data_IF_473328854049
#
_entry.id   IF_473328854049
#
_cell.length_a   1.000
_cell.length_b   1.000
_cell.length_c   1.000
_cell.angle_alpha   90.00
_cell.angle_beta   90.00
_cell.angle_gamma   90.00
#
_symmetry.space_group_name_H-M   'P 1'
#
loop_
_entity.id
_entity.type
_entity.pdbx_description
1 polymer ?
#
# COMPACT_ATOMS: atom_id res chain seq x y z
N UNK A 1 -64.71 6.66 -21.62
CA UNK A 1 -63.55 7.64 -20.97
C UNK A 1 -62.47 6.50 -20.68
N UNK A 2 -61.38 5.76 -21.44
CA UNK A 2 -61.08 4.45 -20.96
C UNK A 2 -59.67 5.36 -20.53
N UNK A 3 -59.20 4.51 -19.13
CA UNK A 3 -57.74 4.78 -18.84
C UNK A 3 -56.35 5.00 -19.95
N UNK A 4 -55.69 5.42 -20.03
CA UNK A 4 -54.37 5.71 -20.58
C UNK A 4 -53.21 4.81 -19.72
N UNK A 5 -52.88 3.78 -20.92
CA UNK A 5 -51.27 3.21 -19.65
C UNK A 5 -50.24 3.89 -19.73
N UNK A 6 -49.64 3.17 -19.01
CA UNK A 6 -48.38 4.23 -18.72
C UNK A 6 -47.00 3.43 -19.34
N UNK A 7 -46.03 4.56 -20.21
CA UNK A 7 -45.00 4.08 -20.79
C UNK A 7 -44.23 2.95 -20.52
N UNK A 8 -43.58 2.74 -21.33
CA UNK A 8 -42.59 1.65 -21.42
C UNK A 8 -40.81 2.15 -21.12
N UNK A 9 -40.83 2.19 -20.23
CA UNK A 9 -39.27 2.56 -20.16
C UNK A 9 -38.52 1.45 -21.41
N UNK A 10 -37.85 2.23 -21.96
CA UNK A 10 -36.57 2.03 -22.93
C UNK A 10 -35.22 1.16 -22.13
N UNK A 11 -35.16 0.28 -22.03
CA UNK A 11 -33.99 -0.82 -21.41
C UNK A 11 -33.01 -0.30 -22.17
N UNK A 12 -32.23 0.27 -21.36
CA UNK A 12 -30.62 0.56 -21.98
C UNK A 12 -29.76 -0.59 -22.41
N UNK A 13 -29.30 -1.07 -23.87
CA UNK A 13 -28.60 -2.18 -23.71
C UNK A 13 -26.77 -2.01 -23.25
N UNK A 14 -26.90 -2.40 -22.68
CA UNK A 14 -25.03 -2.37 -22.30
C UNK A 14 -24.09 -1.81 -23.43
N UNK A 15 -23.15 -1.28 -22.79
CA UNK A 15 -22.05 -0.85 -23.89
C UNK A 15 -21.30 -1.78 -24.52
N UNK A 16 -20.78 -1.91 -25.61
CA UNK A 16 -19.64 -2.73 -26.45
C UNK A 16 -18.60 -3.00 -24.83
N UNK A 17 -18.12 -3.91 -24.61
CA UNK A 17 -17.12 -4.36 -23.93
C UNK A 17 -16.20 -3.92 -24.83
N UNK A 18 -15.21 -2.88 -24.07
CA UNK A 18 -13.50 -2.73 -24.82
C UNK A 18 -13.12 -3.33 -25.85
N UNK A 19 -11.96 -2.91 -26.51
CA UNK A 19 -11.63 -4.20 -27.94
C UNK A 19 -10.46 -4.80 -27.06
N UNK A 20 -10.28 -6.24 -27.33
CA UNK A 20 -9.46 -7.00 -26.55
C UNK A 20 -8.04 -5.83 -26.44
N UNK A 21 -7.37 -5.74 -26.25
CA UNK A 21 -6.00 -5.55 -26.16
C UNK A 21 -4.96 -5.80 -27.12
N UNK A 22 -4.60 -5.43 -28.51
CA UNK A 22 -3.73 -6.21 -29.56
C UNK A 22 -2.14 -5.42 -28.98
N UNK A 23 -1.80 -5.83 -27.87
CA UNK A 23 -0.61 -5.61 -28.05
C UNK A 23 0.21 -6.84 -28.52
N UNK A 24 1.42 -6.62 -29.26
CA UNK A 24 1.64 -7.32 -30.16
C UNK A 24 2.24 -8.63 -29.86
N UNK A 25 1.81 -10.10 -30.05
CA UNK A 25 2.42 -11.26 -30.07
C UNK A 25 4.03 -10.58 -29.14
N UNK A 26 3.97 -11.36 -27.75
CA UNK A 26 5.22 -11.50 -27.00
C UNK A 26 5.94 -12.75 -27.59
N UNK A 27 7.13 -13.01 -28.47
CA UNK A 27 7.97 -13.88 -28.01
C UNK A 27 7.81 -15.15 -27.22
N UNK A 28 7.81 -16.02 -27.66
CA UNK A 28 7.87 -17.60 -26.30
C UNK A 28 9.16 -18.14 -26.53
N UNK A 29 9.67 -18.41 -25.23
CA UNK A 29 11.11 -18.83 -25.32
C UNK A 29 10.48 -20.63 -25.00
N UNK A 30 10.73 -21.30 -26.17
CA UNK A 30 10.52 -22.57 -25.65
C UNK A 30 12.10 -23.54 -25.98
N UNK A 31 12.09 -24.63 -24.84
CA UNK A 31 13.38 -24.96 -24.67
C UNK A 31 12.58 -26.62 -25.45
N UNK A 32 13.66 -27.64 -26.18
CA UNK A 32 13.63 -28.64 -26.80
C UNK A 32 14.46 -29.47 -26.33
N UNK A 33 13.92 -30.56 -25.76
CA UNK A 33 15.11 -31.36 -25.22
C UNK A 33 15.08 -32.99 -25.94
N UNK A 34 15.98 -32.84 -26.71
CA UNK A 34 15.93 -33.62 -27.64
C UNK A 34 17.09 -34.41 -28.23
N UNK A 35 17.28 -35.44 -28.39
CA UNK A 35 18.53 -36.05 -28.57
C UNK A 35 18.97 -36.36 -30.09
N UNK A 36 17.60 -36.75 -30.75
CA UNK A 36 17.75 -37.51 -32.30
C UNK A 36 17.43 -36.06 -32.99
N UNK A 37 18.77 -36.15 -33.96
CA UNK A 37 18.38 -34.51 -35.04
C UNK A 37 17.21 -34.43 -35.85
N UNK A 38 17.10 -35.72 -36.42
CA UNK A 38 16.05 -35.59 -37.38
C UNK A 38 14.63 -35.45 -36.40
N UNK A 39 14.06 -36.17 -35.19
CA UNK A 39 12.96 -35.71 -34.24
C UNK A 39 13.23 -34.08 -34.14
N UNK A 40 14.04 -33.58 -33.56
CA UNK A 40 14.32 -32.30 -33.71
C UNK A 40 14.23 -31.15 -34.22
N UNK A 41 14.44 -31.63 -35.85
CA UNK A 41 14.36 -30.66 -37.09
C UNK A 41 12.84 -31.01 -37.68
N UNK A 42 12.20 -32.17 -37.09
CA UNK A 42 10.39 -32.40 -37.71
C UNK A 42 9.93 -31.33 -36.69
N UNK A 43 10.15 -31.08 -35.02
CA UNK A 43 9.76 -30.41 -34.17
C UNK A 43 10.17 -28.82 -34.57
N UNK A 44 10.85 -28.92 -34.81
CA UNK A 44 11.39 -27.48 -34.77
C UNK A 44 10.81 -26.73 -36.35
N UNK A 45 10.64 -27.44 -37.49
CA UNK A 45 10.11 -26.92 -38.20
C UNK A 45 8.48 -26.66 -38.30
N UNK A 46 7.82 -27.96 -37.61
CA UNK A 46 6.45 -27.76 -37.61
C UNK A 46 6.02 -26.36 -36.68
N UNK A 47 7.08 -26.48 -35.82
CA UNK A 47 6.96 -24.93 -34.90
C UNK A 47 7.12 -23.79 -35.49
N UNK A 48 7.99 -23.42 -36.34
CA UNK A 48 8.39 -22.11 -37.29
C UNK A 48 7.28 -22.09 -38.40
N UNK A 49 6.42 -23.13 -38.52
CA UNK A 49 5.47 -23.30 -39.37
C UNK A 49 3.91 -22.70 -38.37
N UNK A 50 3.59 -23.35 -37.43
CA UNK A 50 2.49 -23.01 -36.98
C UNK A 50 2.64 -22.56 -35.44
N UNK A 51 3.53 -21.67 -34.80
CA UNK A 51 4.32 -20.92 -33.88
C UNK A 51 5.38 -20.00 -34.42
N UNK A 52 4.92 -18.66 -35.09
CA UNK A 52 6.21 -17.86 -35.95
C UNK A 52 6.26 -17.06 -34.53
N UNK A 53 5.98 -16.80 -33.45
CA UNK A 53 6.28 -16.41 -32.69
C UNK A 53 6.95 -16.67 -31.13
N UNK A 54 7.27 -18.18 -31.84
CA UNK A 54 8.11 -18.82 -30.59
C UNK A 54 9.76 -18.83 -31.17
N UNK A 55 10.49 -18.75 -30.19
CA UNK A 55 11.88 -19.10 -29.87
C UNK A 55 12.30 -20.24 -29.46
N UNK A 56 12.80 -21.42 -30.47
CA UNK A 56 13.50 -22.71 -29.86
C UNK A 56 14.90 -22.98 -29.91
N UNK A 57 14.70 -23.24 -28.52
CA UNK A 57 16.76 -23.79 -27.98
C UNK A 57 16.05 -25.55 -27.49
N UNK A 58 17.68 -25.51 -28.46
CA UNK A 58 17.78 -27.11 -27.88
C UNK A 58 18.78 -27.58 -27.29
N UNK A 59 18.25 -28.64 -26.15
CA UNK A 59 18.95 -29.13 -25.46
C UNK A 59 19.09 -30.97 -25.86
N UNK A 60 20.54 -31.72 -25.75
CA UNK A 60 20.17 -32.61 -26.34
C UNK A 60 20.34 -33.95 -25.07
N UNK A 61 20.19 -33.38 -24.06
CA UNK A 61 20.13 -34.77 -22.57
C UNK A 61 19.76 -33.16 -21.28
N UNK A 62 18.85 -34.20 -20.41
CA UNK A 62 18.39 -33.55 -19.40
C UNK A 62 19.91 -32.88 -18.32
N UNK A 63 20.75 -33.10 -18.08
CA UNK A 63 22.28 -32.61 -18.29
C UNK A 63 22.55 -31.05 -18.90
N UNK A 64 22.14 -31.22 -20.27
CA UNK A 64 22.35 -29.90 -21.00
C UNK A 64 21.07 -28.85 -21.02
N UNK A 65 19.51 -29.32 -20.52
CA UNK A 65 18.04 -28.67 -20.15
C UNK A 65 18.66 -27.79 -19.56
N UNK A 66 19.49 -28.55 -18.05
CA UNK A 66 19.19 -28.25 -16.50
C UNK A 66 20.02 -27.09 -16.90
N UNK A 67 21.26 -27.21 -17.49
CA UNK A 67 22.59 -26.12 -17.67
C UNK A 67 21.67 -24.56 -18.89
N UNK A 68 20.95 -24.82 -19.81
CA UNK A 68 20.09 -23.49 -20.22
C UNK A 68 18.72 -22.75 -19.00
N UNK A 69 18.40 -24.15 -18.13
CA UNK A 69 16.91 -23.79 -17.36
C UNK A 69 17.17 -22.70 -16.02
N UNK A 70 18.88 -21.94 -16.72
CA UNK A 70 18.91 -21.01 -15.21
C UNK A 70 18.27 -20.04 -16.34
N UNK A 71 17.81 -19.70 -17.62
CA UNK A 71 17.17 -18.50 -18.47
C UNK A 71 15.75 -18.80 -18.10
N UNK A 72 14.85 -17.74 -18.97
CA UNK A 72 13.49 -18.03 -19.00
C UNK A 72 13.25 -18.49 -20.13
N UNK A 73 12.36 -19.77 -19.75
CA UNK A 73 11.78 -20.57 -21.01
C UNK A 73 9.68 -20.53 -20.52
N UNK A 74 9.09 -20.06 -21.52
CA UNK A 74 7.76 -20.03 -21.65
C UNK A 74 7.36 -21.62 -21.21
N UNK A 75 7.78 -22.34 -22.11
CA UNK A 75 7.59 -23.88 -22.58
C UNK A 75 8.79 -25.00 -21.94
N UNK A 76 8.64 -25.94 -22.02
CA UNK A 76 9.67 -26.99 -22.41
C UNK A 76 9.19 -28.46 -22.98
N UNK A 77 9.65 -28.69 -23.81
CA UNK A 77 9.14 -29.75 -24.66
C UNK A 77 9.97 -31.14 -24.44
N UNK A 78 9.60 -32.16 -24.19
CA UNK A 78 10.87 -33.07 -23.59
C UNK A 78 10.16 -34.33 -24.10
N UNK A 79 11.39 -34.68 -24.36
CA UNK A 79 11.32 -36.43 -25.32
C UNK A 79 11.74 -37.33 -23.84
N UNK A 80 10.68 -38.37 -24.01
CA UNK A 80 11.41 -39.28 -22.98
C UNK A 80 12.52 -40.31 -23.48
N UNK A 81 12.95 -40.58 -24.42
CA UNK A 81 14.31 -41.13 -24.68
C UNK A 81 15.17 -40.36 -24.50
N UNK A 82 16.07 -39.56 -23.50
CA UNK A 82 17.04 -39.43 -23.54
C UNK A 82 18.24 -39.76 -23.15
N UNK A 83 19.73 -39.86 -23.09
CA UNK A 83 20.66 -40.80 -23.04
C UNK A 83 20.76 -40.23 -21.83
N UNK A 84 20.89 -39.25 -20.81
CA UNK A 84 21.12 -39.44 -19.55
C UNK A 84 19.76 -39.52 -18.24
N UNK A 85 18.31 -39.82 -19.17
CA UNK A 85 17.37 -40.04 -18.28
C UNK A 85 16.21 -40.65 -19.05
N UNK A 86 15.21 -41.68 -18.64
CA UNK A 86 14.47 -42.38 -19.54
C UNK A 86 12.92 -42.19 -18.65
N UNK A 87 11.82 -41.95 -19.51
CA UNK A 87 10.09 -41.85 -19.02
C UNK A 87 9.95 -41.05 -17.86
N UNK A 88 9.45 -41.34 -17.20
CA UNK A 88 9.01 -41.13 -16.14
C UNK A 88 9.88 -39.56 -14.81
N UNK A 89 11.33 -40.67 -15.45
CA UNK A 89 12.40 -40.06 -14.41
C UNK A 89 13.39 -38.85 -15.09
N UNK A 90 12.99 -38.90 -16.46
CA UNK A 90 13.39 -37.22 -17.15
C UNK A 90 12.18 -36.36 -17.12
N UNK A 91 10.82 -36.59 -16.74
CA UNK A 91 9.62 -35.79 -16.08
C UNK A 91 9.71 -34.96 -14.54
N UNK A 92 10.45 -35.90 -13.81
CA UNK A 92 10.89 -35.66 -12.49
C UNK A 92 12.01 -34.55 -12.22
N UNK A 93 12.75 -35.12 -13.21
CA UNK A 93 13.76 -34.04 -13.25
C UNK A 93 13.83 -32.67 -13.83
N UNK A 94 13.14 -32.44 -15.03
CA UNK A 94 12.81 -31.18 -15.51
C UNK A 94 12.01 -30.44 -14.31
N UNK A 95 11.09 -31.21 -13.61
CA UNK A 95 9.53 -30.54 -12.59
C UNK A 95 10.41 -30.13 -11.39
N UNK A 96 12.09 -31.06 -10.71
CA UNK A 96 12.70 -30.03 -9.76
C UNK A 96 13.44 -28.77 -10.10
N UNK A 97 13.88 -29.04 -11.62
CA UNK A 97 14.62 -28.03 -11.91
C UNK A 97 13.75 -26.66 -12.19
N UNK A 98 12.57 -26.55 -12.80
CA UNK A 98 11.69 -25.95 -13.88
C UNK A 98 9.78 -26.09 -12.94
N UNK A 99 10.21 -25.73 -11.96
CA UNK A 99 8.30 -26.38 -11.64
C UNK A 99 7.68 -25.54 -11.51
N UNK A 100 7.85 -24.36 -12.15
CA UNK A 100 6.42 -23.08 -12.34
C UNK A 100 6.72 -23.47 -14.33
N UNK A 101 7.28 -23.97 -14.83
CA UNK A 101 7.36 -23.94 -16.17
C UNK A 101 6.92 -24.90 -16.90
N UNK A 102 5.52 -24.71 -17.57
CA UNK A 102 4.41 -25.68 -18.41
C UNK A 102 5.91 -26.81 -19.29
N UNK A 103 5.46 -27.84 -19.13
CA UNK A 103 6.07 -29.28 -19.32
C UNK A 103 5.11 -29.50 -20.54
N UNK A 104 5.33 -29.64 -22.06
CA UNK A 104 4.70 -30.99 -22.82
C UNK A 104 5.94 -32.02 -22.63
N UNK A 105 4.94 -33.15 -22.71
CA UNK A 105 5.62 -34.38 -23.06
C UNK A 105 5.99 -34.89 -24.45
N UNK A 106 6.77 -35.33 -25.68
CA UNK A 106 6.97 -36.07 -26.80
C UNK A 106 7.28 -37.32 -26.79
N UNK A 107 6.07 -38.32 -27.17
CA UNK A 107 5.92 -39.55 -27.26
C UNK A 107 6.22 -40.31 -28.38
N UNK A 108 7.03 -41.32 -28.46
CA UNK A 108 6.64 -42.44 -29.52
C UNK A 108 5.37 -43.01 -29.97
N UNK A 109 4.91 -43.52 -30.66
CA UNK A 109 3.57 -43.87 -31.26
C UNK A 109 3.15 -45.14 -30.60
N UNK A 110 4.37 -45.86 -29.56
CA UNK A 110 4.20 -47.39 -28.79
C UNK A 110 4.50 -46.82 -27.18
N UNK A 111 4.44 -45.82 -27.11
CA UNK A 111 4.61 -44.99 -25.49
C UNK A 111 3.05 -44.47 -25.15
N UNK A 112 1.83 -44.43 -25.88
CA UNK A 112 0.94 -44.01 -25.27
C UNK A 112 0.79 -43.83 -23.68
N UNK A 113 1.26 -45.38 -22.96
CA UNK A 113 0.65 -45.24 -21.36
C UNK A 113 1.94 -44.57 -20.99
N UNK A 114 2.55 -44.61 -21.43
CA UNK A 114 3.83 -43.44 -20.35
C UNK A 114 3.55 -41.78 -20.55
N UNK A 115 3.04 -41.81 -22.05
CA UNK A 115 2.76 -40.47 -21.90
C UNK A 115 1.36 -40.21 -20.64
N UNK A 116 0.26 -40.95 -20.75
CA UNK A 116 -0.67 -40.83 -19.76
C UNK A 116 -0.09 -40.72 -18.47
N UNK A 117 1.10 -41.38 -18.00
CA UNK A 117 1.32 -41.73 -16.79
C UNK A 117 2.45 -40.25 -17.00
N UNK A 118 3.06 -39.53 -17.64
CA UNK A 118 3.13 -38.52 -17.42
C UNK A 118 2.55 -37.12 -17.03
N UNK A 119 1.61 -37.14 -17.22
CA UNK A 119 0.70 -36.37 -16.81
C UNK A 119 0.61 -36.24 -15.16
N UNK A 120 0.62 -38.01 -14.52
CA UNK A 120 0.30 -37.72 -13.04
C UNK A 120 1.95 -37.07 -12.84
N UNK A 121 3.18 -37.67 -13.15
CA UNK A 121 4.17 -36.96 -13.06
C UNK A 121 4.57 -35.55 -13.21
N UNK A 122 3.51 -34.55 -13.37
CA UNK A 122 3.25 -33.51 -13.54
C UNK A 122 3.28 -32.56 -14.83
N UNK A 123 3.36 -33.25 -15.81
CA UNK A 123 3.47 -32.96 -17.30
C UNK A 123 2.20 -32.05 -17.42
N UNK A 124 1.96 -30.97 -18.62
CA UNK A 124 0.97 -30.54 -18.29
C UNK A 124 -0.16 -30.89 -19.49
N UNK A 125 0.60 -31.67 -20.72
CA UNK A 125 -0.02 -32.29 -22.12
C UNK A 125 0.93 -33.40 -22.58
N UNK A 126 0.53 -34.49 -23.49
CA UNK A 126 1.54 -35.22 -23.66
C UNK A 126 1.08 -35.03 -25.47
N UNK A 127 1.99 -35.68 -26.45
CA UNK A 127 1.44 -35.31 -27.99
C UNK A 127 2.55 -36.41 -28.56
N UNK A 128 1.94 -37.68 -29.37
CA UNK A 128 3.18 -38.31 -30.20
C UNK A 128 3.01 -38.13 -31.09
N UNK A 129 4.67 -38.20 -31.47
CA UNK A 129 5.13 -37.75 -32.43
C UNK A 129 4.65 -38.48 -33.71
N UNK A 130 4.97 -37.66 -34.89
CA UNK A 130 4.44 -37.83 -36.21
C UNK A 130 2.78 -38.43 -36.67
N UNK A 131 2.05 -38.30 -35.39
CA UNK A 131 0.27 -38.37 -35.37
C UNK A 131 -0.32 -37.33 -35.06
N UNK A 132 0.64 -36.20 -34.69
CA UNK A 132 -0.17 -35.02 -34.37
C UNK A 132 -0.45 -34.14 -36.08
N UNK A 133 -1.86 -33.96 -35.83
CA UNK A 133 -2.02 -33.11 -37.19
C UNK A 133 -1.81 -31.79 -37.23
N UNK A 134 -1.36 -30.87 -38.19
CA UNK A 134 -1.14 -29.22 -37.96
C UNK A 134 -1.71 -28.72 -37.23
N UNK A 135 -0.79 -27.82 -36.23
CA UNK A 135 -1.02 -27.18 -35.41
C UNK A 135 -1.60 -27.36 -33.80
N UNK A 136 -1.62 -28.69 -33.73
CA UNK A 136 -1.77 -29.19 -32.64
C UNK A 136 -1.16 -29.11 -31.14
N UNK A 137 0.62 -29.22 -31.98
CA UNK A 137 1.56 -28.52 -31.19
C UNK A 137 1.66 -27.21 -30.64
N UNK A 138 1.23 -26.12 -31.67
CA UNK A 138 1.43 -25.13 -31.23
C UNK A 138 0.39 -24.65 -30.21
N UNK A 139 -0.95 -25.23 -30.23
CA UNK A 139 -2.08 -25.71 -29.30
C UNK A 139 -2.25 -25.47 -28.29
N UNK A 140 -1.41 -26.55 -28.12
CA UNK A 140 -0.68 -27.48 -26.42
C UNK A 140 -0.13 -26.66 -25.76
N UNK A 141 1.30 -25.57 -26.56
CA UNK A 141 2.28 -24.42 -26.22
C UNK A 141 0.91 -24.25 -25.47
N UNK A 142 0.35 -23.07 -26.27
CA UNK A 142 -0.61 -21.71 -26.43
C UNK A 142 -1.51 -22.21 -25.00
N UNK A 143 -1.78 -23.15 -24.97
CA UNK A 143 -2.90 -23.53 -23.87
C UNK A 143 -2.01 -24.01 -22.30
N UNK A 144 -0.97 -24.30 -22.80
CA UNK A 144 0.08 -24.77 -21.28
C UNK A 144 0.01 -23.15 -20.74
N UNK A 145 0.87 -22.58 -21.42
CA UNK A 145 1.66 -21.29 -21.60
C UNK A 145 0.46 -20.19 -20.32
N UNK A 146 -0.74 -20.00 -21.79
CA UNK A 146 -1.95 -19.08 -20.84
C UNK A 146 -2.55 -20.20 -19.62
N UNK A 147 -2.80 -21.16 -19.60
CA UNK A 147 -2.80 -21.59 -17.95
C UNK A 147 -1.91 -21.04 -16.84
N UNK A 148 -0.96 -21.59 -17.20
CA UNK A 148 0.66 -21.58 -16.39
C UNK A 148 0.64 -19.73 -16.00
N UNK A 149 0.07 -18.84 -16.69
CA UNK A 149 0.38 -17.35 -16.51
C UNK A 149 -0.74 -17.34 -15.63
N UNK A 150 -2.38 -18.03 -15.65
CA UNK A 150 -3.85 -17.35 -15.34
C UNK A 150 -2.59 -17.81 -13.58
N UNK A 151 -2.68 -19.50 -13.48
CA UNK A 151 -2.77 -20.17 -11.93
C UNK A 151 -1.23 -18.72 -11.50
N UNK A 152 -0.09 -18.72 -11.68
CA UNK A 152 1.24 -17.60 -11.54
C UNK A 152 -0.17 -16.18 -11.19
N UNK A 153 -0.78 -15.64 -11.84
CA UNK A 153 -1.28 -14.47 -11.49
C UNK A 153 -2.60 -14.56 -10.75
N UNK A 154 -3.17 -15.57 -10.37
CA UNK A 154 -4.18 -16.35 -8.99
C UNK A 154 -3.17 -16.43 -7.77
N UNK A 155 -2.17 -17.31 -7.74
CA UNK A 155 -1.05 -17.43 -6.86
C UNK A 155 -0.74 -15.82 -6.22
N UNK A 156 -0.20 -15.08 -7.10
CA UNK A 156 0.10 -13.73 -7.05
C UNK A 156 -0.52 -12.85 -6.70
N UNK A 157 -1.91 -13.02 -6.60
CA UNK A 157 -2.76 -12.28 -6.40
C UNK A 157 -3.41 -12.91 -4.41
N UNK A 158 -3.53 -14.34 -4.42
CA UNK A 158 -3.41 -14.57 -3.38
C UNK A 158 -2.51 -14.51 -2.44
N UNK A 159 -1.40 -14.48 -2.45
CA UNK A 159 -0.30 -13.81 -1.82
C UNK A 159 -0.34 -12.65 -1.79
N UNK A 160 -0.38 -11.50 -2.40
CA UNK A 160 -0.66 -9.78 -2.20
C UNK A 160 -1.47 -9.79 -1.26
N UNK A 161 -2.84 -10.41 -1.50
CA UNK A 161 -4.10 -10.79 -0.31
C UNK A 161 -3.97 -11.17 1.24
N UNK A 162 -3.30 -12.42 1.08
CA UNK A 162 -2.52 -12.47 2.32
C UNK A 162 -2.39 -11.25 3.19
N UNK A 163 -1.00 -10.99 2.29
CA UNK A 163 -0.18 -9.85 3.08
C UNK A 163 -0.84 -8.93 3.52
N UNK A 164 -1.76 -8.29 2.37
CA UNK A 164 -2.44 -6.74 2.86
C UNK A 164 -3.53 -6.87 3.80
N UNK A 165 -3.49 -8.09 4.00
CA UNK A 165 -4.68 -8.64 5.43
C UNK A 165 -4.00 -8.80 6.68
N UNK A 166 -2.90 -9.49 6.54
CA UNK A 166 -2.21 -9.30 8.22
C UNK A 166 -1.69 -7.89 8.13
N UNK A 167 -0.73 -7.36 7.69
CA UNK A 167 -0.54 -5.59 7.38
C UNK A 167 -1.94 -4.84 7.82
N UNK A 168 -3.27 -4.90 7.45
CA UNK A 168 -4.31 -4.31 7.79
C UNK A 168 -4.80 -4.89 9.23
N UNK A 169 -4.03 -5.82 9.49
CA UNK A 169 -4.78 -6.39 10.90
C UNK A 169 -3.35 -5.86 11.78
N UNK A 170 -2.06 -5.71 12.35
CA UNK A 170 -1.51 -4.95 12.56
C UNK A 170 -1.20 -3.80 12.73
N UNK A 171 -1.87 -2.76 11.24
CA UNK A 171 -2.60 -1.60 11.52
C UNK A 171 -3.45 -1.50 12.75
N UNK A 172 -4.79 -2.24 12.86
CA UNK A 172 -5.43 -1.75 13.46
C UNK A 172 -5.29 -2.20 15.44
N UNK A 173 -4.40 -3.41 15.44
CA UNK A 173 -3.21 -3.37 16.60
C UNK A 173 -2.79 -2.05 16.93
N UNK A 174 -2.31 -1.41 16.33
CA UNK A 174 -1.24 -0.32 16.49
C UNK A 174 -1.89 0.92 16.47
N UNK A 175 -3.17 1.23 15.57
CA UNK A 175 -3.61 2.37 15.78
C UNK A 175 -4.03 2.29 16.87
N UNK A 176 -4.07 4.18 17.39
CA UNK A 176 -4.01 4.74 18.53
C UNK A 176 -5.76 5.03 19.25
N UNK A 177 -5.96 3.85 20.50
CA UNK A 177 -7.11 4.09 21.11
C UNK A 177 -7.27 5.62 22.40
N UNK A 178 -7.95 6.78 21.82
CA UNK A 178 -7.54 8.04 22.61
C UNK A 178 -7.92 7.40 24.38
N UNK A 179 -7.42 8.13 25.51
CA UNK A 179 -7.70 7.73 26.47
C UNK A 179 -8.52 9.09 27.03
N UNK A 180 -9.78 9.51 26.97
CA UNK A 180 -10.20 10.75 27.41
C UNK A 180 -11.30 10.28 28.41
N UNK A 181 -11.90 11.63 28.74
CA UNK A 181 -12.95 11.75 29.69
C UNK A 181 -14.07 12.13 28.80
N UNK A 182 -15.25 11.58 28.68
CA UNK A 182 -16.59 11.61 27.41
C UNK A 182 -17.22 12.75 27.72
N UNK A 183 -16.80 13.31 28.87
CA UNK A 183 -17.88 14.77 29.54
C UNK A 183 -16.84 15.94 29.21
N UNK A 184 -15.56 15.87 29.20
CA UNK A 184 -14.78 16.98 28.90
C UNK A 184 -14.34 17.44 27.99
N UNK A 185 -14.07 16.26 27.24
CA UNK A 185 -13.22 16.82 25.50
C UNK A 185 -13.95 15.65 24.58
N UNK A 186 -14.10 15.99 23.49
CA UNK A 186 -13.37 14.93 22.38
C UNK A 186 -12.92 15.25 21.59
N UNK A 187 -12.36 13.94 20.60
CA UNK A 187 -11.51 13.74 19.19
C UNK A 187 -12.26 13.18 18.56
N UNK A 188 -11.96 13.29 17.16
CA UNK A 188 -11.96 12.57 16.03
C UNK A 188 -10.52 12.94 15.07
N UNK A 189 -10.31 11.75 14.73
CA UNK A 189 -8.95 11.40 13.33
C UNK A 189 -8.76 10.79 13.05
N UNK A 190 -8.16 11.16 11.73
CA UNK A 190 -7.95 10.53 10.44
C UNK A 190 -6.57 10.41 9.97
N UNK A 191 -6.01 8.97 9.78
CA UNK A 191 -4.98 8.80 8.92
C UNK A 191 -5.00 8.33 7.50
N UNK A 192 -4.31 8.74 6.77
CA UNK A 192 -4.44 8.35 5.37
C UNK A 192 -2.78 8.22 4.91
N UNK A 193 -2.68 6.88 4.36
CA UNK A 193 -1.35 6.66 3.52
C UNK A 193 -1.29 6.95 2.37
N UNK A 194 -0.16 7.65 2.18
CA UNK A 194 0.60 8.20 0.94
C UNK A 194 0.63 7.52 0.07
N UNK A 195 0.98 7.86 -1.65
CA UNK A 195 1.04 7.19 -2.74
C UNK A 195 1.87 5.66 -2.46
N UNK A 196 3.11 5.63 -2.01
CA UNK A 196 3.52 4.65 -1.60
C UNK A 196 3.18 3.28 -1.29
N UNK A 197 2.19 3.21 -1.02
CA UNK A 197 1.38 1.61 -0.42
C UNK A 197 1.46 1.24 0.57
N UNK A 198 2.38 1.93 1.43
CA UNK A 198 3.19 1.72 2.74
C UNK A 198 1.55 1.77 3.51
N UNK A 199 1.04 0.87 3.98
CA UNK A 199 0.21 0.92 4.97
C UNK A 199 0.18 1.68 6.15
N UNK A 200 1.21 1.54 6.83
CA UNK A 200 1.79 2.35 7.82
C UNK A 200 2.56 3.37 7.42
N UNK A 201 2.91 4.34 8.13
CA UNK A 201 3.66 5.54 7.83
C UNK A 201 4.25 5.94 9.16
N UNK A 202 5.27 7.03 8.67
CA UNK A 202 5.96 7.40 10.18
C UNK A 202 4.98 8.91 10.71
N UNK A 203 4.16 8.40 10.62
CA UNK A 203 2.77 9.81 11.12
C UNK A 203 2.34 9.13 12.37
N UNK A 204 1.98 10.00 13.38
CA UNK A 204 1.82 9.17 14.37
C UNK A 204 1.05 10.06 15.76
N UNK A 205 -0.30 9.97 15.92
CA UNK A 205 -0.63 11.05 17.21
C UNK A 205 -1.49 9.90 17.84
N UNK A 206 -1.84 10.41 19.11
CA UNK A 206 -2.45 10.16 20.50
C UNK A 206 -3.22 11.59 21.14
N UNK A 207 -3.84 10.65 22.20
CA UNK A 207 -4.50 12.07 23.18
C UNK A 207 -4.90 10.99 24.24
N UNK A 208 -4.91 11.47 25.52
CA UNK A 208 -4.25 10.93 26.99
C UNK A 208 -5.06 12.25 28.00
N UNK A 209 -5.96 11.93 28.55
CA UNK A 209 -6.54 12.61 29.55
C UNK A 209 -7.17 11.68 31.18
N UNK A 210 -5.89 12.16 31.94
CA UNK A 210 -6.17 11.43 33.09
C UNK A 210 -7.40 12.17 34.33
N UNK A 211 -7.88 11.70 35.11
CA UNK A 211 -8.84 11.93 35.58
C UNK A 211 -8.57 13.32 36.09
N UNK A 212 -7.62 13.93 36.71
CA UNK A 212 -7.32 14.93 37.48
C UNK A 212 -6.22 15.89 36.82
N UNK A 213 -6.30 15.49 35.19
CA UNK A 213 -4.94 16.02 34.49
C UNK A 213 -5.23 16.67 33.25
N UNK A 214 -4.39 17.23 32.67
CA UNK A 214 -5.01 18.46 31.40
C UNK A 214 -4.53 16.97 30.51
N UNK A 215 -5.95 17.46 29.38
CA UNK A 215 -5.83 16.82 28.08
C UNK A 215 -5.03 16.88 27.27
N UNK A 216 -4.20 16.09 27.04
CA UNK A 216 -2.44 16.18 26.28
C UNK A 216 -2.80 15.19 25.59
N UNK A 217 -1.95 15.89 24.58
CA UNK A 217 -2.38 15.60 22.50
C UNK A 217 -1.06 15.32 22.35
N UNK A 218 -0.99 14.47 21.65
CA UNK A 218 0.59 14.40 20.55
C UNK A 218 0.29 14.18 19.30
N UNK A 219 1.05 14.60 18.09
CA UNK A 219 1.59 14.52 16.84
C UNK A 219 2.43 14.93 16.62
N UNK A 220 2.71 13.77 15.31
CA UNK A 220 4.33 13.79 14.84
C UNK A 220 4.73 12.55 13.92
N UNK A 221 5.26 13.17 13.12
CA UNK A 221 6.00 12.28 12.03
C UNK A 221 7.46 12.09 11.60
N UNK A 222 7.69 10.86 11.66
CA UNK A 222 9.06 10.29 11.50
C UNK A 222 9.68 10.23 9.52
N UNK A 223 10.31 11.62 9.33
CA UNK A 223 11.13 11.87 8.34
C UNK A 223 11.30 10.47 7.37
N UNK A 224 10.96 10.32 6.09
CA UNK A 224 10.65 9.12 5.50
C UNK A 224 9.08 8.61 5.59
N UNK A 225 9.58 7.44 4.67
CA UNK A 225 8.32 6.29 4.79
C UNK A 225 8.64 4.91 4.62
N UNK A 226 8.10 3.90 4.95
CA UNK A 226 7.72 2.61 4.90
C UNK A 226 7.76 2.10 6.43
N UNK A 227 7.97 0.67 6.63
CA UNK A 227 8.10 0.07 7.71
C UNK A 227 8.79 0.35 8.92
N UNK A 228 10.12 0.68 8.81
CA UNK A 228 11.20 1.33 9.70
C UNK A 228 10.88 2.29 10.42
N UNK A 229 10.39 2.97 9.68
CA UNK A 229 9.96 4.51 10.17
C UNK A 229 8.57 4.44 10.84
N UNK A 230 7.46 3.94 10.21
CA UNK A 230 6.41 3.36 11.23
C UNK A 230 6.30 2.81 12.62
N UNK A 231 7.24 2.00 12.92
CA UNK A 231 8.19 1.13 13.66
C UNK A 231 8.20 2.09 14.72
N UNK A 232 9.30 3.23 14.85
CA UNK A 232 9.67 4.11 15.01
C UNK A 232 8.58 4.96 15.57
N UNK A 233 7.91 5.17 14.34
CA UNK A 233 6.67 6.34 14.94
C UNK A 233 5.47 5.90 16.25
N UNK A 234 5.41 3.97 16.19
CA UNK A 234 4.91 3.69 16.95
C UNK A 234 5.26 3.52 18.17
N UNK A 235 7.23 3.34 18.01
CA UNK A 235 7.39 3.52 19.33
C UNK A 235 7.61 4.35 20.07
N UNK A 236 7.95 5.59 19.35
CA UNK A 236 7.37 7.01 19.91
C UNK A 236 6.01 7.65 20.79
N UNK A 237 4.78 7.25 19.79
CA UNK A 237 3.76 7.29 20.64
C UNK A 237 3.65 6.72 21.96
N UNK A 238 4.09 5.48 21.96
CA UNK A 238 3.85 4.43 23.19
C UNK A 238 4.46 5.04 24.25
N UNK A 239 5.93 5.55 23.74
CA UNK A 239 6.99 6.08 25.18
C UNK A 239 6.34 7.58 25.05
N UNK A 240 5.55 8.48 24.56
CA UNK A 240 5.22 9.25 24.61
C UNK A 240 3.76 9.35 25.75
N UNK A 241 2.47 8.48 25.30
CA UNK A 241 1.65 7.65 25.98
C UNK A 241 2.00 7.23 27.57
N UNK A 242 3.21 6.51 27.62
CA UNK A 242 3.20 6.16 28.83
C UNK A 242 4.17 7.48 29.80
N UNK A 243 3.96 8.23 29.01
CA UNK A 243 4.56 9.77 30.20
C UNK A 243 3.80 10.97 30.47
N UNK A 244 3.07 10.70 29.67
CA UNK A 244 1.26 11.44 29.41
C UNK A 244 0.80 10.85 30.42
N UNK A 245 0.82 9.54 31.06
CA UNK A 245 0.11 9.38 32.13
C UNK A 245 0.86 9.19 33.64
N UNK A 246 1.86 9.73 33.22
CA UNK A 246 2.73 10.74 34.74
C UNK A 246 1.97 12.20 34.64
N UNK A 247 3.25 12.78 35.26
CA UNK A 247 2.97 13.95 36.05
C UNK A 247 4.01 14.78 35.20
N UNK A 248 4.64 14.15 34.37
CA UNK A 248 5.73 14.71 33.31
C UNK A 248 5.52 15.71 32.80
N UNK A 249 6.11 16.85 32.63
CA UNK A 249 6.09 18.59 31.82
C UNK A 249 6.67 18.01 30.24
N UNK A 250 5.98 18.89 29.26
CA UNK A 250 6.28 18.67 28.24
C UNK A 250 7.68 19.34 27.91
N UNK A 251 8.72 19.36 28.28
CA UNK A 251 9.97 19.38 28.35
C UNK A 251 10.79 18.09 28.75
N UNK A 252 10.20 17.55 29.91
CA UNK A 252 10.46 15.89 30.23
C UNK A 252 10.34 15.31 29.36
N UNK A 253 9.26 15.33 28.89
CA UNK A 253 8.41 14.27 27.73
C UNK A 253 8.93 14.60 26.46
N UNK A 254 9.53 15.40 25.74
CA UNK A 254 10.33 15.78 24.49
C UNK A 254 11.78 15.01 25.00
N UNK A 255 12.41 15.44 26.06
CA UNK A 255 13.66 15.07 26.57
C UNK A 255 13.91 13.58 26.66
N UNK A 256 12.82 12.71 26.59
CA UNK A 256 12.53 11.40 27.05
C UNK A 256 12.26 10.53 25.49
N UNK A 257 11.87 11.70 25.11
CA UNK A 257 11.24 11.28 23.51
C UNK A 257 12.97 10.78 22.64
N UNK A 258 13.72 12.53 22.66
CA UNK A 258 14.72 12.62 22.04
C UNK A 258 15.23 11.38 22.67
N UNK A 259 15.87 11.27 23.64
CA UNK A 259 16.67 9.94 23.99
C UNK A 259 16.05 8.53 23.53
N UNK A 260 14.65 8.23 23.37
CA UNK A 260 13.90 6.77 23.13
C UNK A 260 14.49 7.01 21.42
N UNK A 261 14.18 7.91 20.73
CA UNK A 261 14.82 8.52 19.15
C UNK A 261 15.82 7.88 18.56
N UNK A 262 16.60 8.86 19.73
CA UNK A 262 18.22 8.47 19.66
C UNK A 262 19.12 7.18 19.24
N UNK A 263 18.23 6.16 19.97
CA UNK A 263 18.23 4.69 20.33
C UNK A 263 17.57 4.30 19.31
N UNK A 264 16.26 4.08 18.91
CA UNK A 264 15.92 3.62 18.06
C UNK A 264 15.96 3.66 16.42
N UNK A 265 16.31 4.92 15.96
CA UNK A 265 16.40 4.95 14.90
C UNK A 265 17.96 4.57 14.35
N UNK A 266 17.62 3.64 12.89
CA UNK A 266 18.65 2.82 12.74
C UNK A 266 19.52 3.48 11.43
N UNK A 267 19.23 5.01 11.14
CA UNK A 267 20.07 6.03 9.73
C UNK A 267 20.54 7.05 11.06
N UNK A 268 21.58 7.51 11.23
CA UNK A 268 22.27 8.96 11.72
C UNK A 268 21.59 10.06 11.43
N UNK A 269 21.18 10.13 9.96
CA UNK A 269 20.02 11.38 9.89
C UNK A 269 18.84 11.43 9.90
N UNK A 270 18.22 10.58 10.43
CA UNK A 270 17.14 10.39 10.86
C UNK A 270 16.52 11.63 11.85
N UNK A 271 15.32 11.95 11.29
CA UNK A 271 15.00 13.07 12.64
C UNK A 271 13.05 12.88 12.53
N UNK A 272 12.53 13.69 13.39
CA UNK A 272 11.02 13.19 13.64
C UNK A 272 10.45 14.60 14.19
N UNK A 273 9.46 15.10 13.16
CA UNK A 273 8.71 16.22 13.53
C UNK A 273 7.86 16.14 14.82
N UNK A 274 7.93 17.04 15.82
CA UNK A 274 6.47 16.58 16.89
C UNK A 274 5.82 18.09 17.42
N UNK A 275 4.47 17.73 17.43
CA UNK A 275 3.55 18.96 18.00
C UNK A 275 3.32 18.27 19.48
N UNK A 276 3.24 18.47 20.83
CA UNK A 276 2.82 18.70 21.96
C UNK A 276 1.62 19.56 22.21
N UNK A 277 0.27 19.04 22.59
CA UNK A 277 -0.05 19.92 23.25
C UNK A 277 -1.30 19.38 24.62
N UNK A 278 -0.79 20.42 25.77
CA UNK A 278 -1.65 20.29 27.14
C UNK A 278 -2.50 21.29 27.30
N UNK A 279 -4.01 20.67 27.29
CA UNK A 279 -4.92 21.60 27.47
C UNK A 279 -5.48 21.42 28.88
N UNK A 280 -5.67 22.90 29.90
CA UNK A 280 -6.23 22.79 30.84
C UNK A 280 -7.86 23.49 30.24
N UNK A 281 -8.77 22.17 30.13
CA UNK A 281 -10.12 22.40 29.92
C UNK A 281 -11.00 23.37 30.48
N UNK A 282 -10.54 23.28 31.69
CA UNK A 282 -11.66 24.15 32.69
C UNK A 282 -11.28 25.49 32.77
N UNK A 283 -9.45 25.71 32.74
CA UNK A 283 -9.08 27.23 32.88
C UNK A 283 -8.67 27.80 31.21
N UNK A 284 -9.39 26.85 30.20
CA UNK A 284 -9.12 27.26 28.50
C UNK A 284 -7.73 27.35 28.73
N UNK A 285 -7.12 26.69 28.88
CA UNK A 285 -5.43 27.68 28.87
C UNK A 285 -4.75 26.36 28.15
N UNK A 286 -4.22 26.27 26.90
CA UNK A 286 -2.90 25.08 26.30
C UNK A 286 -1.50 25.56 26.72
N UNK A 287 -0.87 24.73 26.58
CA UNK A 287 0.81 24.62 26.79
C UNK A 287 1.05 24.00 25.79
N UNK A 288 1.92 24.32 24.43
CA UNK A 288 2.33 24.25 23.74
C UNK A 288 3.93 23.85 23.49
N UNK A 289 4.53 22.48 22.79
CA UNK A 289 5.10 22.38 22.74
C UNK A 289 5.64 21.58 20.89
N UNK A 290 6.40 22.18 20.20
CA UNK A 290 6.64 22.20 18.56
C UNK A 290 8.04 21.95 18.41
N UNK A 291 8.80 20.73 17.75
CA UNK A 291 9.73 20.66 17.72
C UNK A 291 9.47 20.18 16.11
N UNK A 292 10.33 21.17 15.04
CA UNK A 292 9.96 21.20 13.75
C UNK A 292 8.66 20.96 12.89
N UNK A 293 7.52 20.71 13.69
CA UNK A 293 5.96 20.59 13.27
C UNK A 293 5.17 21.74 12.95
N UNK A 294 4.82 21.52 11.81
CA UNK A 294 3.30 22.50 11.17
C UNK A 294 3.34 23.12 12.76
N UNK A 295 2.16 24.58 12.51
CA UNK A 295 1.36 24.56 14.10
C UNK A 295 0.37 24.28 13.83
N UNK A 296 -0.49 23.76 14.92
CA UNK A 296 -2.03 23.66 14.75
C UNK A 296 -2.68 24.36 14.70
N UNK A 297 -4.05 24.31 14.12
CA UNK A 297 -5.04 25.67 13.88
C UNK A 297 -6.43 25.72 15.25
N UNK A 298 -6.35 26.55 15.13
CA UNK A 298 -7.47 27.41 16.21
C UNK A 298 -8.30 27.66 15.42
N UNK A 299 -10.07 26.80 15.63
CA UNK A 299 -10.63 27.20 15.25
C UNK A 299 -11.83 27.85 16.04
N UNK A 300 -12.52 28.84 16.08
CA UNK A 300 -13.33 29.48 17.00
C UNK A 300 -14.13 30.16 16.11
N UNK A 301 -15.27 30.45 16.73
CA UNK A 301 -16.28 31.97 16.67
C UNK A 301 -15.68 33.24 15.77
N UNK A 302 -14.52 33.26 16.31
CA UNK A 302 -13.51 34.44 15.33
C UNK A 302 -12.94 33.89 13.92
N UNK A 303 -13.11 32.53 14.10
CA UNK A 303 -12.69 31.89 12.66
C UNK A 303 -11.28 31.11 12.69
N UNK A 304 -10.43 31.28 11.70
CA UNK A 304 -9.14 30.24 12.06
C UNK A 304 -8.19 30.79 11.90
N UNK A 305 -7.29 30.46 13.23
CA UNK A 305 -6.01 31.34 13.31
C UNK A 305 -5.09 29.91 13.47
N UNK A 306 -4.05 29.68 13.54
CA UNK A 306 -2.95 29.63 13.96
C UNK A 306 -2.90 29.47 15.27
N UNK A 307 -2.22 28.58 15.94
CA UNK A 307 -2.13 28.53 17.93
C UNK A 307 -0.46 29.21 17.47
N UNK A 308 0.12 30.22 18.10
CA UNK A 308 1.00 31.08 18.03
C UNK A 308 2.13 30.17 18.76
N UNK A 309 3.41 30.66 18.08
CA UNK A 309 4.70 30.19 18.77
C UNK A 309 5.74 30.83 18.25
N UNK A 310 5.95 31.90 19.09
CA UNK A 310 7.46 33.07 18.92
C UNK A 310 8.83 32.15 18.69
N UNK A 311 9.01 30.84 18.88
CA UNK A 311 10.06 30.32 18.50
C UNK A 311 10.07 28.85 17.87
N UNK A 312 10.27 28.18 16.86
CA UNK A 312 10.28 26.94 16.38
C UNK A 312 12.05 26.58 16.64
N UNK A 313 11.74 25.33 17.25
CA UNK A 313 12.16 24.56 17.95
C UNK A 313 12.90 23.60 16.93
N UNK A 314 13.90 22.93 17.18
CA UNK A 314 14.51 22.04 15.80
C UNK A 314 13.62 20.50 15.99
N UNK A 315 13.21 19.67 15.51
CA UNK A 315 13.26 18.40 15.14
C UNK A 315 13.84 17.87 15.88
N UNK A 316 13.30 16.52 16.58
CA UNK A 316 14.11 15.72 17.25
C UNK A 316 14.89 14.57 16.50
N UNK A 317 16.06 14.30 17.02
CA UNK A 317 17.19 13.79 16.46
C UNK A 317 18.47 14.92 15.78
N UNK A 318 18.02 15.97 15.74
CA UNK A 318 18.73 16.86 15.31
C UNK A 318 20.06 17.39 16.37
N UNK A 319 19.78 16.92 17.61
CA UNK A 319 21.17 16.93 18.40
C UNK A 319 20.99 18.43 18.90
N UNK A 320 19.48 19.27 19.15
CA UNK A 320 19.63 20.26 19.86
C UNK A 320 18.25 19.83 20.86
N UNK A 321 18.13 20.37 22.38
CA UNK A 321 17.39 20.33 23.37
C UNK A 321 16.75 21.75 24.06
N UNK A 322 17.11 22.62 23.21
CA UNK A 322 16.50 24.31 23.74
C UNK A 322 14.68 24.47 23.16
N UNK A 323 14.04 22.97 23.60
CA UNK A 323 12.51 23.47 23.34
C UNK A 323 11.66 24.06 24.32
N UNK A 324 11.19 25.22 24.15
CA UNK A 324 10.35 26.23 24.89
C UNK A 324 8.75 25.61 24.69
N UNK A 325 8.06 25.89 25.93
CA UNK A 325 6.54 25.74 25.90
C UNK A 325 6.28 27.15 25.82
N UNK A 326 4.87 27.02 25.22
CA UNK A 326 4.75 28.14 25.27
C UNK A 326 2.94 28.17 25.74
N UNK A 327 2.42 29.00 26.39
CA UNK A 327 1.26 29.68 27.12
C UNK A 327 0.07 30.09 26.19
N UNK A 328 -1.17 29.22 25.64
CA UNK A 328 -1.63 29.90 25.09
C UNK A 328 -3.18 29.78 25.78
N UNK A 329 -3.94 31.02 25.80
CA UNK A 329 -5.21 31.03 25.83
C UNK A 329 -6.27 30.83 25.28
N UNK A 330 -7.32 29.82 25.04
CA UNK A 330 -8.16 29.40 24.30
C UNK A 330 -9.38 30.08 24.63
N UNK A 331 -10.07 30.25 23.14
CA UNK A 331 -11.53 31.19 23.16
C UNK A 331 -12.50 29.65 24.31
N UNK A 332 -13.81 30.16 24.44
CA UNK A 332 -14.53 28.77 25.45
C UNK A 332 -14.56 27.90 24.53
N UNK A 333 -14.87 27.80 22.95
CA UNK A 333 -15.69 27.34 21.47
C UNK A 333 -14.29 27.12 20.86
N UNK A 334 -13.16 27.36 22.21
CA UNK A 334 -11.90 26.40 20.63
C UNK A 334 -12.34 25.25 20.02
N UNK A 335 -11.63 24.96 18.68
CA UNK A 335 -11.40 23.51 18.44
C UNK A 335 -9.90 24.15 17.81
N UNK A 336 -8.95 22.67 18.08
CA UNK A 336 -7.95 22.60 17.40
C UNK A 336 -7.50 21.01 16.64
N UNK A 337 -7.08 21.72 15.49
CA UNK A 337 -7.14 20.90 14.25
C UNK A 337 -5.52 20.81 14.35
N UNK A 338 -4.16 19.88 14.87
CA UNK A 338 -3.57 18.77 14.59
C UNK A 338 -3.13 18.56 13.23
N UNK A 339 -2.23 18.69 12.63
CA UNK A 339 -1.61 17.91 11.08
C UNK A 339 -0.73 17.51 10.75
N UNK A 340 0.10 16.17 9.83
CA UNK A 340 1.06 16.18 9.57
C UNK A 340 1.14 17.04 8.36
N UNK A 341 2.57 17.48 7.79
CA UNK A 341 2.69 17.97 6.54
C UNK A 341 2.50 17.96 4.86
N UNK A 342 2.11 16.70 5.19
CA UNK A 342 1.50 16.08 3.92
C UNK A 342 0.43 16.21 3.43
N UNK A 343 -0.32 17.05 4.56
CA UNK A 343 -1.78 17.91 3.75
C UNK A 343 -1.72 18.97 3.36
N UNK A 344 0.00 20.13 3.83
CA UNK A 344 -0.03 20.68 3.46
C UNK A 344 1.25 21.12 2.43
N UNK A 345 1.81 19.86 2.25
CA UNK A 345 2.38 19.49 0.79
C UNK A 345 1.87 19.52 -0.47
N UNK A 346 0.76 19.11 -0.58
CA UNK A 346 0.13 18.79 -1.94
C UNK A 346 0.23 19.81 -2.56
N UNK A 347 0.21 19.67 -3.72
CA UNK A 347 0.73 20.56 -5.02
C UNK A 347 -1.24 21.42 -5.35
N UNK A 348 -0.65 22.26 -5.58
CA UNK A 348 -2.23 23.31 -6.08
C UNK A 348 -2.04 23.60 -7.58
N UNK A 349 -2.85 22.56 -8.32
CA UNK A 349 -3.05 22.16 -10.00
C UNK A 349 -1.43 21.85 -10.44
N UNK A 350 -1.13 22.22 -11.84
CA UNK A 350 0.18 21.55 -12.51
C UNK A 350 1.26 22.53 -12.42
N UNK A 351 1.36 23.30 -11.61
CA UNK A 351 2.60 24.14 -11.06
C UNK A 351 3.35 23.78 -9.91
N UNK A 352 4.50 24.28 -9.48
CA UNK A 352 5.38 23.69 -8.37
C UNK A 352 4.58 24.26 -6.92
N UNK A 353 3.70 25.33 -7.22
CA UNK A 353 2.74 25.86 -6.24
C UNK A 353 2.16 24.34 -4.68
N UNK A 354 2.30 25.09 -3.32
CA UNK A 354 2.10 23.98 -2.75
C UNK A 354 0.75 24.51 -1.64
N UNK A 355 -0.35 23.60 -1.16
CA UNK A 355 -1.30 24.23 -0.30
C UNK A 355 -0.85 25.18 0.36
N UNK A 356 -0.59 24.81 0.92
CA UNK A 356 0.68 25.74 2.41
C UNK A 356 -0.59 25.74 3.61
N UNK A 357 0.45 26.37 4.83
CA UNK A 357 -0.94 26.47 5.90
C UNK A 357 -1.82 27.53 5.39
N UNK A 358 -1.77 28.40 4.38
CA UNK A 358 -2.64 29.80 4.15
C UNK A 358 -3.92 28.80 3.48
N UNK A 359 -3.42 28.02 2.69
CA UNK A 359 -4.17 26.63 1.52
C UNK A 359 -5.58 26.36 2.82
N UNK A 360 -4.63 25.20 3.32
CA UNK A 360 -5.35 24.67 4.70
C UNK A 360 -6.05 25.60 5.99
N UNK A 361 -6.30 26.62 5.96
CA UNK A 361 -6.69 27.37 6.76
C UNK A 361 -7.94 28.53 5.66
N UNK A 362 -7.92 28.70 4.44
CA UNK A 362 -9.01 28.80 3.70
C UNK A 362 -9.72 28.29 3.67
N UNK A 363 -9.27 26.62 3.12
CA UNK A 363 -10.51 25.43 3.22
C UNK A 363 -11.03 25.22 4.40
N UNK A 364 -10.57 25.09 5.46
CA UNK A 364 -11.41 25.06 6.87
C UNK A 364 -12.48 26.41 6.81
N UNK A 365 -11.83 27.75 6.60
CA UNK A 365 -13.05 29.07 6.94
C UNK A 365 -13.87 28.86 5.35
N UNK A 366 -13.90 28.16 4.50
CA UNK A 366 -14.55 27.89 3.39
C UNK A 366 -15.40 26.78 3.93
N UNK A 367 -15.10 26.25 4.51
CA UNK A 367 -16.26 24.69 4.61
C UNK A 367 -17.20 25.65 6.22
N UNK A 368 -16.66 25.72 6.68
CA UNK A 368 -17.10 26.84 7.95
C UNK A 368 -18.36 27.84 7.31
N UNK A 369 -17.90 28.81 6.81
CA UNK A 369 -18.84 29.80 5.79
C UNK A 369 -20.00 29.00 4.81
N UNK A 370 -20.05 27.63 4.62
CA UNK A 370 -20.55 26.72 3.63
C UNK A 370 -21.80 26.47 4.95
N UNK A 371 -21.63 26.18 6.07
CA UNK A 371 -22.42 25.88 7.26
C UNK A 371 -21.70 24.03 7.69
N UNK A 372 -20.99 24.34 7.15
CA UNK A 372 -19.91 22.86 7.86
C UNK A 372 -19.79 23.18 8.87
N UNK A 373 -19.41 22.60 10.30
CA UNK A 373 -19.24 22.62 11.72
C UNK A 373 -18.78 21.61 12.17
N UNK A 374 -17.30 22.29 12.67
CA UNK A 374 -16.06 21.63 13.35
C UNK A 374 -16.36 20.43 14.34
N UNK A 375 -17.58 21.27 15.01
CA UNK A 375 -17.61 21.22 16.15
C UNK A 375 -18.70 19.62 16.55
N UNK A 376 -19.82 19.61 15.61
CA UNK A 376 -21.46 18.92 15.43
C UNK A 376 -20.62 17.92 14.51
N UNK A 377 -20.15 18.05 13.77
CA UNK A 377 -19.35 17.35 12.24
C UNK A 377 -17.95 17.00 12.10
N UNK A 378 -16.91 16.83 13.14
CA UNK A 378 -15.55 16.45 12.89
C UNK A 378 -15.12 15.84 11.67
N UNK A 379 -15.58 15.01 11.73
CA UNK A 379 -15.02 14.08 10.91
C UNK A 379 -15.82 14.34 9.29
N UNK A 380 -16.76 14.75 9.27
CA UNK A 380 -16.95 15.52 7.67
C UNK A 380 -15.86 16.30 7.31
N UNK A 381 -15.44 17.35 8.18
CA UNK A 381 -14.38 18.63 8.28
C UNK A 381 -13.03 17.57 7.71
N UNK A 382 -12.75 17.15 8.60
CA UNK A 382 -11.56 16.35 8.27
C UNK A 382 -11.08 15.70 6.45
N UNK A 383 -12.18 14.75 6.23
CA UNK A 383 -12.83 13.91 5.24
C UNK A 383 -13.00 15.46 3.84
N UNK A 384 -13.36 16.48 4.04
CA UNK A 384 -13.42 17.37 3.04
C UNK A 384 -12.12 17.94 2.79
N UNK A 385 -11.53 18.34 3.74
CA UNK A 385 -10.30 18.82 3.74
C UNK A 385 -9.30 18.18 2.90
N UNK A 386 -9.36 16.53 3.38
CA UNK A 386 -8.35 15.40 3.11
C UNK A 386 -9.02 15.46 0.82
N UNK A 387 -9.81 15.27 0.84
CA UNK A 387 -10.60 14.93 -0.70
C UNK A 387 -10.19 16.59 -1.37
N UNK A 388 -10.16 17.87 -0.74
CA UNK A 388 -10.32 18.89 -1.04
C UNK A 388 -8.58 18.55 -1.91
N UNK A 389 -7.69 18.46 -1.06
CA UNK A 389 -6.01 18.85 -0.82
C UNK A 389 -5.81 17.59 -2.17
N UNK A 390 -6.50 16.43 -2.38
CA UNK A 390 -6.38 15.30 -3.20
C UNK A 390 -6.67 15.74 -4.33
N UNK A 391 -7.72 16.54 -4.61
CA UNK A 391 -8.05 17.43 -6.13
C UNK A 391 -7.19 18.31 -6.68
N UNK A 392 -7.01 19.16 -5.44
CA UNK A 392 -6.42 20.36 -5.87
C UNK A 392 -4.39 19.77 -6.36
N UNK A 393 -4.52 18.46 -5.87
CA UNK A 393 -3.06 17.73 -6.08
C UNK A 393 -3.42 17.18 -7.42
N UNK A 394 -4.58 16.69 -8.00
CA UNK A 394 -4.87 15.85 -9.26
C UNK A 394 -4.72 14.56 -9.28
N UNK A 395 -4.90 14.10 -7.93
CA UNK A 395 -5.02 13.09 -7.34
C UNK A 395 -4.47 12.64 -5.95
N UNK A 396 -4.13 11.37 -5.48
CA UNK A 396 -3.77 10.90 -3.90
C UNK A 396 -2.27 11.46 -3.35
N UNK A 397 -2.25 12.60 -2.00
CA UNK A 397 -1.21 12.74 -1.55
C UNK A 397 -0.01 11.75 -1.69
N UNK A 398 1.12 12.34 -1.92
CA UNK A 398 2.61 11.61 -2.18
C UNK A 398 3.05 11.35 -0.80
N UNK A 399 2.84 12.28 -0.04
CA UNK A 399 3.17 11.44 1.59
C UNK A 399 1.87 11.12 2.56
N UNK A 400 1.86 10.88 3.52
CA UNK A 400 1.12 10.44 4.60
C UNK A 400 0.88 11.80 5.01
N UNK A 401 -0.61 11.32 5.44
CA UNK A 401 -1.44 12.67 6.13
C UNK A 401 -2.12 12.39 7.73
N UNK A 402 -1.84 12.43 8.68
CA UNK A 402 -2.88 12.23 10.06
C UNK A 402 -3.22 13.81 10.37
N UNK A 403 -4.10 14.12 10.75
CA UNK A 403 -4.98 15.01 11.09
C UNK A 403 -6.31 14.38 12.44
N UNK A 404 -6.10 15.50 13.07
CA UNK A 404 -6.68 15.30 14.76
C UNK A 404 -7.42 16.34 15.49
N UNK A 405 -8.76 16.58 14.92
CA UNK A 405 -9.61 17.58 15.37
C UNK A 405 -9.65 16.87 16.79
N UNK A 406 -9.17 18.43 17.74
CA UNK A 406 -10.23 18.26 19.25
C UNK A 406 -10.62 19.21 20.02
N UNK A 407 -11.54 19.24 20.28
CA UNK A 407 -12.57 20.34 21.56
C UNK A 407 -12.94 19.88 22.95
N UNK A 408 -13.73 20.90 23.52
CA UNK A 408 -13.94 20.59 24.56
C UNK A 408 -15.53 20.25 24.83
N UNK A 409 -15.86 19.55 25.84
CA UNK A 409 -17.55 19.06 25.85
C UNK A 409 -17.26 17.64 25.62
N UNK A 410 -19.22 17.30 25.38
CA UNK A 410 -19.37 15.87 24.96
C UNK A 410 -19.02 15.59 23.99
N UNK A 411 -18.70 14.34 23.34
CA UNK A 411 -18.43 13.91 21.91
C UNK A 411 -19.51 13.91 21.04
N UNK A 412 -19.17 14.56 19.24
CA UNK A 412 -20.67 15.06 18.69
C UNK A 412 -21.53 13.47 18.19
N UNK A 413 -22.83 13.33 18.58
CA UNK A 413 -23.44 12.01 18.02
C UNK A 413 -23.06 11.13 19.20
N UNK A 414 -22.60 11.03 20.47
CA UNK A 414 -23.04 10.17 21.95
C UNK A 414 -24.45 10.66 22.43
#
# INVERSE_FOLDING_TARGET
MAPTSPDAGAIHAPDPAPPLSTAPPRELGLLLVEDDDGDALLVADQLAIDLPEGTVSRARSIADARAQLTGTFDCVLLDLHLPDASGLEAVAQIRRDAPAVPLIVLTGVDDGALGVAALDAGAQDYLVKGTVGSGALARAIRYAVARAQVQGAERDLILARAQAHEMARLERGLAPSPILRADAAWMSARHRAGRSRALLGGDFYDAVQSADGPLRLVIGDVCGHGADEAAIGVCLRSSWRALALTRAGLEEIVQTMQSVFEHERHVAGLFTTLCMVDVDVEAGVAHLLRAGHPPPALISAAGVERLPQRRSCPPIGLGRDDWQVERVELPSDWVILLYTDGIIEGRVGEGPERLGERGLHGMIAQHLREGGDARTRPQELIATLINHAEDLNGGPLIDDVAMMLVGSGAAPGA
#
